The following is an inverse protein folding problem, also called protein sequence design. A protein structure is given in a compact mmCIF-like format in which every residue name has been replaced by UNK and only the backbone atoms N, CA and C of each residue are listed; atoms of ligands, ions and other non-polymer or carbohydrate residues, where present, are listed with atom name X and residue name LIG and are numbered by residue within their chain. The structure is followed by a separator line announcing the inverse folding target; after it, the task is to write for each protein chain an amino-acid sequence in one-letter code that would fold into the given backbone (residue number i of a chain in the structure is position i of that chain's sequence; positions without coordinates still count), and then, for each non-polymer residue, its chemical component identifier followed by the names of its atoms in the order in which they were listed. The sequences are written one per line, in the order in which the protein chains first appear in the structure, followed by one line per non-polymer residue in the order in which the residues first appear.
data_IF_974215604358
#
_entry.id   IF_974215604358
#
_cell.length_a   1.000
_cell.length_b   1.000
_cell.length_c   1.000
_cell.angle_alpha   90.00
_cell.angle_beta   90.00
_cell.angle_gamma   90.00
#
_symmetry.space_group_name_H-M   'P 1'
#
loop_
_entity.id
_entity.type
_entity.pdbx_description
1 polymer ?
#
# COMPACT_ATOMS: atom_id res chain seq x y z
N UNK A 1 23.40 -7.39 -2.39
CA UNK A 1 22.72 -6.97 -1.22
C UNK A 1 21.28 -6.28 -1.11
N UNK A 2 20.40 -7.12 -0.50
CA UNK A 2 18.99 -7.38 -1.34
C UNK A 2 18.51 -5.69 -0.92
N UNK A 3 18.38 -4.84 -1.76
CA UNK A 3 17.72 -3.65 -2.10
C UNK A 3 16.23 -3.55 -1.99
N UNK A 4 15.67 -3.37 -0.87
CA UNK A 4 14.14 -3.72 -0.84
C UNK A 4 13.41 -3.08 -1.48
N UNK A 5 12.91 -3.46 -2.42
CA UNK A 5 11.76 -3.17 -3.54
C UNK A 5 10.16 -3.85 -3.39
N UNK A 6 9.18 -2.64 -3.49
CA UNK A 6 7.77 -3.24 -3.41
C UNK A 6 7.52 -2.58 -4.39
N UNK A 7 6.24 -3.55 -4.63
CA UNK A 7 5.09 -3.09 -5.55
C UNK A 7 3.93 -1.95 -4.81
N UNK A 8 3.29 -0.97 -5.65
CA UNK A 8 2.34 -0.08 -5.20
C UNK A 8 0.50 -0.90 -5.65
N UNK A 9 -0.24 -1.22 -5.10
CA UNK A 9 -1.58 -1.92 -5.28
C UNK A 9 -2.40 -0.45 -4.53
N UNK A 10 -3.18 -0.05 -5.58
CA UNK A 10 -4.66 0.73 -5.37
C UNK A 10 -5.94 0.34 -5.58
N UNK A 11 -6.55 0.39 -4.43
CA UNK A 11 -8.02 -0.14 -4.35
C UNK A 11 -9.06 0.67 -4.47
N UNK A 12 -10.51 0.29 -5.03
CA UNK A 12 -11.39 1.21 -4.49
C UNK A 12 -11.35 2.68 -4.97
N UNK A 13 -11.32 2.95 -6.09
CA UNK A 13 -10.72 4.00 -6.91
C UNK A 13 -11.63 4.14 -8.35
N UNK A 14 -12.80 4.40 -8.18
CA UNK A 14 -13.50 3.92 -9.40
C UNK A 14 -13.26 5.15 -10.77
N UNK A 15 -12.39 6.33 -10.56
CA UNK A 15 -11.86 7.25 -11.28
C UNK A 15 -10.33 6.74 -11.74
N UNK A 16 -10.32 6.29 -13.06
CA UNK A 16 -8.85 6.10 -13.54
C UNK A 16 -8.17 7.26 -13.75
N UNK A 17 -8.44 8.22 -13.86
CA UNK A 17 -7.36 9.60 -13.78
C UNK A 17 -7.33 9.78 -12.71
N UNK A 18 -8.36 9.56 -11.60
CA UNK A 18 -7.66 10.25 -9.46
C UNK A 18 -6.95 8.85 -9.26
N UNK A 19 -6.96 7.22 -9.95
CA UNK A 19 -5.83 6.72 -9.36
C UNK A 19 -4.63 6.66 -9.71
N UNK A 20 -4.82 6.92 -11.09
CA UNK A 20 -3.32 7.36 -11.68
C UNK A 20 -2.45 8.62 -11.05
N UNK A 21 -3.22 9.64 -10.88
CA UNK A 21 -2.84 10.80 -9.82
C UNK A 21 -2.22 10.05 -8.37
N UNK A 22 -2.87 9.37 -7.41
CA UNK A 22 -2.62 8.63 -6.19
C UNK A 22 -1.55 8.13 -6.36
N UNK A 23 -1.61 7.20 -7.74
CA UNK A 23 -0.07 6.10 -7.62
C UNK A 23 0.72 7.19 -8.26
N UNK A 24 0.96 8.37 -8.69
CA UNK A 24 2.18 9.11 -9.26
C UNK A 24 2.45 10.08 -8.02
N UNK A 25 1.72 10.44 -6.73
CA UNK A 25 1.95 11.12 -5.94
C UNK A 25 2.60 9.91 -4.75
N UNK A 26 2.24 8.86 -4.79
CA UNK A 26 3.05 7.92 -3.50
C UNK A 26 4.21 7.24 -4.53
N UNK A 27 4.32 7.48 -5.61
CA UNK A 27 5.79 7.50 -6.47
C UNK A 27 6.67 8.25 -6.36
N UNK A 28 6.00 8.94 -6.59
CA UNK A 28 7.02 10.54 -6.36
C UNK A 28 7.71 10.54 -4.60
N UNK A 29 6.70 10.40 -3.74
CA UNK A 29 7.17 10.91 -2.26
C UNK A 29 8.18 9.88 -1.64
N UNK A 30 7.84 8.28 -2.88
CA UNK A 30 8.46 7.27 -2.25
C UNK A 30 10.13 7.33 -2.53
N UNK A 31 9.83 8.10 -3.78
CA UNK A 31 11.19 8.12 -4.20
C UNK A 31 12.11 9.16 -3.60
N UNK A 32 11.33 10.34 -3.30
CA UNK A 32 12.28 11.34 -2.62
C UNK A 32 13.02 10.80 -1.56
N UNK A 33 12.77 9.97 -0.54
CA UNK A 33 13.08 8.96 0.73
C UNK A 33 14.21 7.89 -0.30
N UNK A 34 14.36 7.71 -1.45
CA UNK A 34 15.08 6.83 -2.43
C UNK A 34 14.51 5.27 -1.40
N UNK A 35 13.17 5.35 -1.22
CA UNK A 35 12.26 3.56 -1.46
C UNK A 35 12.56 3.28 -2.66
N UNK A 36 12.83 1.93 -2.88
CA UNK A 36 12.80 1.51 -4.38
C UNK A 36 11.48 0.97 -4.62
N UNK A 37 10.66 1.21 -6.16
CA UNK A 37 9.40 0.39 -6.28
C UNK A 37 10.06 -0.69 -7.27
N UNK A 38 9.29 -1.71 -7.62
CA UNK A 38 9.66 -2.58 -8.11
C UNK A 38 8.22 -3.65 -8.77
N UNK A 39 7.69 -3.08 -10.09
CA UNK A 39 6.24 -3.46 -10.11
C UNK A 39 6.25 -4.89 -10.56
N UNK A 40 7.59 -5.65 -10.90
CA UNK A 40 7.31 -6.69 -11.32
C UNK A 40 8.00 -7.68 -9.98
N UNK A 41 7.91 -7.08 -9.05
CA UNK A 41 7.95 -8.11 -7.41
C UNK A 41 6.82 -8.19 -6.96
N UNK A 42 6.62 -9.68 -6.85
CA UNK A 42 5.38 -10.00 -6.24
C UNK A 42 5.41 -9.52 -5.41
N UNK A 43 6.46 -9.70 -3.90
CA UNK A 43 6.27 -9.08 -2.28
C UNK A 43 7.34 -8.69 -1.83
N UNK A 44 7.52 -8.21 -1.25
CA UNK A 44 6.47 -7.21 -0.61
C UNK A 44 5.42 -6.22 -1.37
N UNK A 45 4.15 -5.78 -0.92
CA UNK A 45 3.14 -4.84 -1.86
C UNK A 45 2.98 -3.65 -0.82
N UNK A 46 2.98 -2.35 -0.83
CA UNK A 46 2.37 -1.36 -0.41
C UNK A 46 0.81 -1.58 -0.90
N UNK A 47 0.04 -1.38 0.08
CA UNK A 47 -1.41 -1.87 -0.79
C UNK A 47 -2.11 0.09 -0.45
N UNK A 48 -2.60 0.94 -1.20
CA UNK A 48 -3.50 1.77 -0.91
C UNK A 48 -4.76 1.87 -1.25
N UNK A 49 -5.51 1.44 0.07
CA UNK A 49 -7.23 1.37 -0.01
C UNK A 49 -7.51 2.25 -0.27
N UNK A 50 -8.93 2.83 -0.89
CA UNK A 50 -9.96 3.89 -0.44
C UNK A 50 -11.52 3.19 -0.83
N UNK A 51 -12.24 2.89 1.14
CA UNK A 51 -13.24 2.65 0.74
C UNK A 51 -14.39 3.93 1.00
N UNK A 52 -14.59 4.19 -0.02
CA UNK A 52 -15.95 5.90 -0.15
C UNK A 52 -17.53 5.48 -0.08
N UNK A 53 -17.81 6.00 1.32
CA UNK A 53 -19.62 5.53 1.41
C UNK A 53 -20.29 7.30 1.11
N UNK A 54 -20.96 6.98 -0.27
CA UNK A 54 -21.20 8.43 -1.01
C UNK A 54 -22.49 7.99 -0.75
N UNK A 55 -23.05 8.82 0.04
CA UNK A 55 -24.84 9.30 0.26
C UNK A 55 -25.19 9.76 -0.75
N UNK A 56 -26.20 9.27 -1.21
CA UNK A 56 -27.32 10.20 -2.10
C UNK A 56 -28.32 11.05 -1.74
N UNK A 57 -28.25 10.98 -0.19
CA UNK A 57 -28.87 11.86 0.55
C UNK A 57 -28.62 12.47 1.50
N UNK A 58 -27.31 12.42 1.98
CA UNK A 58 -26.51 13.68 2.77
C UNK A 58 -25.25 14.04 1.96
N UNK A 59 -25.49 15.57 2.32
CA UNK A 59 -23.67 16.07 1.78
C UNK A 59 -22.92 15.67 1.77
N UNK A 60 -22.72 14.74 3.05
CA UNK A 60 -21.21 14.08 3.86
C UNK A 60 -21.01 12.56 3.08
N UNK A 61 -20.23 12.77 2.26
CA UNK A 61 -19.54 11.09 2.01
C UNK A 61 -18.19 10.62 3.63
N UNK A 62 -18.91 9.51 3.76
CA UNK A 62 -18.01 9.28 4.93
C UNK A 62 -16.51 8.15 3.70
N UNK A 63 -15.30 8.13 4.47
CA UNK A 63 -14.57 7.32 3.80
C UNK A 63 -13.21 6.67 5.13
N UNK A 64 -13.15 5.64 4.51
CA UNK A 64 -12.00 5.08 5.21
C UNK A 64 -10.66 4.94 3.97
N UNK A 65 -9.22 5.69 4.33
CA UNK A 65 -8.30 4.92 3.82
C UNK A 65 -7.03 4.39 4.26
N UNK A 66 -6.61 3.26 3.97
CA UNK A 66 -5.84 2.48 4.47
C UNK A 66 -4.61 2.79 3.74
N UNK A 67 -3.42 2.48 4.29
CA UNK A 67 -2.43 2.02 3.72
C UNK A 67 -1.89 0.99 4.63
N UNK A 68 -1.57 0.18 4.06
CA UNK A 68 -0.67 -1.63 4.16
C UNK A 68 0.07 -2.00 3.75
N UNK A 69 1.22 -2.92 3.93
CA UNK A 69 2.58 -3.48 3.37
C UNK A 69 2.00 -4.65 3.67
N UNK A 70 1.95 -5.62 2.35
CA UNK A 70 1.15 -6.76 2.33
C UNK A 70 2.52 -8.09 2.08
N UNK A 71 3.02 -8.87 2.94
CA UNK A 71 4.15 -9.59 2.83
C UNK A 71 3.07 -11.51 2.75
N UNK A 72 3.92 -11.37 1.13
CA UNK A 72 3.31 -13.23 0.33
C UNK A 72 4.60 -13.83 0.79
N UNK A 73 4.39 -14.87 1.51
CA UNK A 73 5.56 -15.73 1.44
C UNK A 73 5.06 -17.29 1.73
N UNK A 74 5.54 -18.18 1.32
CA UNK A 74 5.33 -19.25 1.66
C UNK A 74 5.60 -20.22 2.86
N UNK A 75 5.05 -20.87 3.89
CA UNK A 75 4.91 -21.57 4.77
C UNK A 75 6.15 -22.45 4.33
N UNK A 76 7.32 -22.79 5.47
CA UNK A 76 8.37 -23.63 5.15
C UNK A 76 8.05 -25.13 4.73
N UNK A 77 7.05 -25.56 5.09
CA UNK A 77 6.36 -26.83 5.07
C UNK A 77 5.86 -26.88 4.18
N UNK A 78 5.54 -26.11 2.89
CA UNK A 78 4.97 -26.20 1.93
C UNK A 78 6.14 -26.00 1.17
N UNK A 79 7.44 -24.95 1.15
CA UNK A 79 8.45 -24.79 0.48
C UNK A 79 9.07 -26.22 0.37
N UNK A 80 9.19 -27.18 1.45
CA UNK A 80 10.07 -28.09 1.30
C UNK A 80 9.20 -29.50 0.59
N UNK A 81 7.83 -29.68 0.65
CA UNK A 81 6.66 -30.51 0.48
C UNK A 81 7.36 -30.98 -1.12
N UNK A 82 7.41 -29.26 -1.74
CA UNK A 82 7.38 -29.04 -3.53
C UNK A 82 8.16 -29.00 -4.06
N UNK A 83 9.18 -28.13 -3.10
CA UNK A 83 11.01 -28.40 -3.59
C UNK A 83 11.12 -28.99 -4.83
N UNK A 84 11.08 -30.31 -4.34
CA UNK A 84 11.84 -32.09 -5.14
C UNK A 84 10.49 -32.31 -6.12
N UNK A 85 9.27 -31.59 -6.41
CA UNK A 85 8.34 -31.81 -7.31
C UNK A 85 8.25 -31.16 -8.78
N UNK A 86 8.65 -30.52 -8.84
CA UNK A 86 8.68 -28.65 -9.56
C UNK A 86 7.14 -28.45 -10.29
N UNK A 87 6.48 -28.27 -8.99
CA UNK A 87 5.04 -28.17 -8.45
C UNK A 87 5.13 -26.93 -8.15
N UNK A 88 4.63 -26.35 -9.26
CA UNK A 88 3.94 -24.52 -8.84
C UNK A 88 3.04 -24.62 -7.63
N UNK A 89 3.72 -24.03 -6.38
CA UNK A 89 2.92 -23.55 -5.40
C UNK A 89 1.95 -22.57 -5.77
N UNK A 90 0.60 -23.33 -5.30
CA UNK A 90 -0.52 -22.32 -5.57
C UNK A 90 -1.16 -21.72 -4.45
N UNK A 91 -0.09 -21.52 -2.91
CA UNK A 91 -0.82 -21.59 -1.74
C UNK A 91 0.15 -20.50 -1.20
N UNK A 92 0.07 -18.76 -1.06
CA UNK A 92 0.37 -18.27 -0.90
C UNK A 92 0.01 -17.69 0.81
N UNK A 93 0.69 -17.92 1.84
CA UNK A 93 0.13 -16.87 3.09
C UNK A 93 0.45 -15.43 3.07
N UNK A 94 -0.58 -14.59 3.38
CA UNK A 94 -0.27 -12.88 3.30
C UNK A 94 -0.45 -12.78 4.46
N UNK A 95 0.22 -11.50 5.05
CA UNK A 95 0.40 -10.84 6.11
C UNK A 95 0.03 -9.42 6.07
N UNK A 96 -0.37 -8.61 6.64
CA UNK A 96 -0.33 -7.35 7.15
C UNK A 96 0.95 -7.32 7.76
N UNK A 97 2.11 -6.66 7.04
CA UNK A 97 3.47 -6.07 8.19
C UNK A 97 3.49 -4.96 8.69
N UNK A 98 2.54 -3.92 8.07
CA UNK A 98 2.42 -2.98 7.94
C UNK A 98 0.69 -2.25 8.08
N UNK A 99 0.52 -1.70 8.91
CA UNK A 99 -0.92 -1.19 8.28
C UNK A 99 -0.89 0.50 9.38
N UNK A 100 -1.63 2.01 8.56
CA UNK A 100 -2.49 2.61 9.27
C UNK A 100 -3.54 3.06 8.30
N UNK A 101 -4.40 3.90 9.19
CA UNK A 101 -5.75 3.70 8.67
C UNK A 101 -6.39 5.52 8.89
N UNK A 102 -7.49 5.93 8.22
CA UNK A 102 -7.72 7.14 8.23
C UNK A 102 -8.96 7.06 8.33
N UNK A 103 -10.24 7.30 8.96
CA UNK A 103 -11.00 7.33 8.85
C UNK A 103 -11.88 8.70 9.22
N UNK A 104 -13.13 9.76 8.32
CA UNK A 104 -13.09 10.70 7.86
C UNK A 104 -14.42 10.95 7.15
N UNK A 105 -15.42 11.76 7.08
CA UNK A 105 -16.35 12.55 6.47
C UNK A 105 -15.91 13.40 5.89
N UNK A 106 -16.15 13.97 4.42
CA UNK A 106 -16.46 15.28 3.43
C UNK A 106 -17.03 15.32 3.30
N UNK A 107 -17.50 16.53 2.48
CA UNK A 107 -18.45 16.75 1.46
C UNK A 107 -17.93 16.62 -0.03
N UNK A 108 -18.45 16.20 -0.98
CA UNK A 108 -18.20 15.52 -2.12
C UNK A 108 -17.26 17.00 -2.79
N UNK A 109 -17.43 17.75 -2.35
CA UNK A 109 -16.39 18.93 -3.26
C UNK A 109 -15.03 18.87 -2.58
N UNK A 110 -14.92 18.43 -1.23
CA UNK A 110 -13.57 18.68 -0.30
C UNK A 110 -12.73 17.00 -0.16
N UNK A 111 -13.78 16.17 -0.68
CA UNK A 111 -13.41 14.90 -0.26
C UNK A 111 -12.21 14.10 -1.14
N UNK A 112 -11.77 14.73 -2.73
CA UNK A 112 -10.54 15.03 -3.18
C UNK A 112 -9.22 15.93 -2.28
N UNK A 113 -9.79 16.58 -1.50
CA UNK A 113 -8.77 17.29 -0.87
C UNK A 113 -8.01 16.99 0.15
N UNK A 114 -8.85 16.03 1.06
CA UNK A 114 -8.92 15.43 2.14
C UNK A 114 -7.90 13.98 1.68
N UNK A 115 -8.30 13.36 1.01
CA UNK A 115 -7.62 11.96 0.55
C UNK A 115 -6.80 12.40 -0.02
N UNK A 116 -6.15 13.43 -0.66
CA UNK A 116 -4.64 14.20 -1.15
C UNK A 116 -4.02 14.67 0.25
N UNK A 117 -4.58 14.77 1.16
CA UNK A 117 -3.95 15.19 2.58
C UNK A 117 -3.90 14.12 3.59
N UNK A 118 -4.54 13.55 3.46
CA UNK A 118 -4.14 11.94 4.36
C UNK A 118 -3.63 11.02 3.29
N UNK A 119 -3.30 11.04 2.00
CA UNK A 119 -2.41 10.37 1.43
C UNK A 119 -0.81 10.34 2.14
N UNK A 120 -0.65 12.03 1.93
CA UNK A 120 1.04 12.53 2.29
C UNK A 120 1.10 12.03 3.66
N UNK A 121 -0.04 12.48 4.91
CA UNK A 121 -0.14 11.97 6.38
C UNK A 121 0.26 10.49 6.51
N UNK A 122 -0.29 9.96 5.81
CA UNK A 122 0.68 7.79 5.87
C UNK A 122 1.42 7.32 5.40
N UNK A 123 1.26 8.49 3.83
CA UNK A 123 2.93 8.05 3.85
C UNK A 123 4.02 8.82 4.51
N UNK A 124 3.69 9.70 5.05
CA UNK A 124 4.58 10.31 6.00
C UNK A 124 4.92 9.02 7.01
N UNK A 125 3.56 9.07 8.00
CA UNK A 125 4.18 7.46 9.04
C UNK A 125 4.48 6.40 8.31
N UNK A 126 4.60 5.90 7.45
CA UNK A 126 5.17 5.04 6.53
C UNK A 126 6.30 5.09 6.56
N UNK A 127 6.89 6.08 5.85
CA UNK A 127 8.29 6.48 5.37
C UNK A 127 8.72 5.91 7.03
N UNK A 128 8.34 6.89 8.00
CA UNK A 128 9.08 6.89 9.56
C UNK A 128 8.55 5.72 10.18
N UNK A 129 8.25 5.34 10.28
CA UNK A 129 8.18 3.35 10.69
C UNK A 129 9.06 2.76 9.71
N UNK A 130 8.84 2.73 8.20
CA UNK A 130 10.20 2.33 7.61
C UNK A 130 11.52 2.03 7.67
N UNK A 131 11.90 3.37 8.30
CA UNK A 131 13.55 3.99 8.74
C UNK A 131 13.85 3.31 9.99
N UNK A 132 12.51 3.26 10.79
CA UNK A 132 12.96 2.90 11.88
C UNK A 132 12.74 1.37 12.02
N UNK A 133 12.33 0.61 11.42
CA UNK A 133 12.53 -0.99 11.07
C UNK A 133 13.64 -1.39 9.82
N UNK A 134 14.12 -0.56 9.53
CA UNK A 134 15.48 -0.56 8.80
C UNK A 134 16.23 0.30 8.84
N UNK A 135 17.13 0.43 10.39
CA UNK A 135 17.65 1.70 10.61
C UNK A 135 18.90 1.32 10.17
N UNK A 136 19.29 0.20 8.80
CA UNK A 136 20.66 0.32 8.08
C UNK A 136 20.62 0.58 6.55
N UNK A 137 20.62 2.24 6.13
CA UNK A 137 21.39 2.38 5.39
C UNK A 137 22.58 3.85 5.90
N UNK A 138 23.50 2.95 7.08
CA UNK A 138 24.50 3.16 7.30
C UNK A 138 25.66 2.45 5.89
N UNK A 139 25.89 3.17 5.31
CA UNK A 139 27.01 2.86 4.55
C UNK A 139 26.59 3.61 2.94
#
# INVERSE_FOLDING_TARGET
MSEFTMDISINGLDDPVWEKKVRQMALLFLDQYKIKINPDRFSPVLQLRFDILDSRINPLSAYNFELSVLDFHVPHEEYTKNFSKEKVIKRFKSGKVYERQVLGQASSNMLREEMEKNLMSLLDDFVDQWFRDNPIKQF
#
